data_IF_493507810802
#
_entry.id   IF_493507810802
#
_cell.length_a   1.000
_cell.length_b   1.000
_cell.length_c   1.000
_cell.angle_alpha   90.00
_cell.angle_beta   90.00
_cell.angle_gamma   90.00
#
_symmetry.space_group_name_H-M   'P 1'
#
loop_
_entity.id
_entity.type
_entity.pdbx_description
1 polymer ?
#
# COMPACT_ATOMS: atom_id res chain seq x y z
N UNK A 1 -9.84 -16.79 6.21
CA UNK A 1 -9.00 -16.12 5.55
C UNK A 1 -8.50 -15.02 6.48
N UNK A 2 -6.60 -14.93 6.64
CA UNK A 2 -6.33 -13.40 7.14
C UNK A 2 -6.22 -12.25 6.46
N UNK A 3 -6.45 -11.34 7.22
CA UNK A 3 -6.39 -9.79 6.70
C UNK A 3 -5.33 -8.89 7.82
N UNK A 4 -4.54 -8.61 7.49
CA UNK A 4 -3.74 -7.14 8.44
C UNK A 4 -3.98 -5.95 7.23
N UNK A 5 -4.52 -5.14 8.51
CA UNK A 5 -5.00 -3.59 8.17
C UNK A 5 -3.03 -2.69 8.31
N UNK A 6 -3.14 -2.66 7.28
CA UNK A 6 -1.15 -1.46 7.23
C UNK A 6 -1.28 -0.24 7.92
N UNK A 7 -2.55 0.10 8.09
CA UNK A 7 -2.49 1.50 8.78
C UNK A 7 -2.86 1.43 10.18
N UNK A 8 -3.36 0.14 11.04
CA UNK A 8 -3.83 -0.05 12.05
C UNK A 8 -2.34 0.09 13.35
N UNK A 9 -1.14 -0.35 12.64
CA UNK A 9 0.13 -0.36 13.80
C UNK A 9 0.26 1.10 13.35
N UNK A 10 0.58 2.21 14.04
CA UNK A 10 1.16 3.06 14.76
C UNK A 10 2.82 3.00 14.69
N UNK A 11 3.24 1.96 15.01
CA UNK A 11 4.53 2.21 15.38
C UNK A 11 5.28 2.09 14.28
N UNK A 12 4.47 1.11 13.37
CA UNK A 12 5.30 0.95 12.20
C UNK A 12 5.31 2.16 11.06
N UNK A 13 3.87 2.77 11.41
CA UNK A 13 3.72 4.11 10.49
C UNK A 13 4.40 5.26 10.76
N UNK A 14 4.75 5.68 12.34
CA UNK A 14 5.63 6.23 12.68
C UNK A 14 7.04 6.37 12.61
N UNK A 15 7.72 5.00 12.99
CA UNK A 15 9.32 4.26 12.60
C UNK A 15 9.91 4.78 11.42
N UNK A 16 8.62 4.27 10.53
CA UNK A 16 8.66 3.99 8.89
C UNK A 16 8.99 5.49 8.34
N UNK A 17 7.49 6.39 8.77
CA UNK A 17 7.57 7.84 8.27
C UNK A 17 8.55 8.45 8.45
N UNK A 18 9.14 8.27 10.00
CA UNK A 18 10.60 9.07 10.21
C UNK A 18 11.98 8.54 9.96
N UNK A 19 11.66 7.03 9.42
CA UNK A 19 13.01 6.86 8.97
C UNK A 19 13.39 6.82 7.24
N UNK A 20 11.90 6.96 6.93
CA UNK A 20 11.93 6.67 4.96
C UNK A 20 11.11 7.48 4.38
N UNK A 21 10.33 8.36 5.41
CA UNK A 21 9.57 9.35 4.81
C UNK A 21 7.62 8.33 4.79
N UNK A 22 6.89 9.71 4.33
CA UNK A 22 5.63 9.12 4.32
C UNK A 22 5.10 8.37 3.26
N UNK A 23 6.18 8.07 2.22
CA UNK A 23 5.60 7.30 1.33
C UNK A 23 6.00 6.11 1.12
N UNK A 24 6.38 5.75 2.06
CA UNK A 24 7.37 4.56 2.30
C UNK A 24 6.22 3.29 2.96
N UNK A 25 5.25 4.41 3.65
CA UNK A 25 4.88 3.81 5.44
C UNK A 25 4.38 2.23 4.91
N UNK A 26 3.40 2.20 3.44
CA UNK A 26 2.91 1.44 3.16
C UNK A 26 3.47 -0.16 2.70
N UNK A 27 4.42 0.96 1.60
CA UNK A 27 5.23 -0.07 0.74
C UNK A 27 6.35 -0.86 1.43
N UNK A 28 7.00 -0.52 2.78
CA UNK A 28 7.55 -1.11 3.27
C UNK A 28 7.12 -2.06 4.06
N UNK A 29 5.64 -2.07 4.54
CA UNK A 29 4.74 -3.05 5.00
C UNK A 29 4.67 -4.25 3.92
N UNK A 30 4.36 -3.60 2.73
CA UNK A 30 3.86 -4.83 1.78
C UNK A 30 5.28 -5.29 1.62
N UNK A 31 6.24 -5.32 1.59
CA UNK A 31 7.30 -5.64 0.71
C UNK A 31 7.63 -7.08 2.10
N UNK A 32 7.15 -6.33 3.40
CA UNK A 32 7.48 -7.36 4.43
C UNK A 32 6.46 -8.29 4.73
N UNK A 33 5.51 -8.04 4.82
CA UNK A 33 4.04 -9.06 4.80
C UNK A 33 3.98 -9.78 4.02
N UNK A 34 3.81 -8.92 2.21
CA UNK A 34 3.30 -9.70 1.31
C UNK A 34 3.84 -11.11 0.68
N UNK A 35 3.42 -12.03 0.06
CA UNK A 35 4.00 -13.36 -0.62
C UNK A 35 3.48 -13.26 -1.95
N UNK A 36 3.91 -13.79 -3.20
CA UNK A 36 3.22 -14.02 -4.30
C UNK A 36 2.06 -14.75 -4.19
N UNK A 37 1.20 -14.23 -5.12
CA UNK A 37 -0.28 -14.57 -4.80
C UNK A 37 -1.40 -14.34 -3.65
N UNK A 38 -0.63 -13.49 -2.87
CA UNK A 38 -1.72 -12.47 -2.24
C UNK A 38 -2.23 -11.65 -2.58
N UNK A 39 -3.26 -10.67 -1.77
CA UNK A 39 -4.58 -9.64 -2.45
C UNK A 39 -3.65 -8.32 -1.77
N UNK A 40 -3.10 -7.49 -2.30
CA UNK A 40 -3.14 -5.92 -1.85
C UNK A 40 -4.69 -5.14 -1.74
N UNK A 41 -5.25 -5.03 -0.94
CA UNK A 41 -6.31 -3.94 -1.46
C UNK A 41 -5.98 -2.79 -0.94
N UNK A 42 -6.08 -1.55 -2.03
CA UNK A 42 -5.55 0.07 -1.57
C UNK A 42 -6.84 0.29 -2.32
N UNK A 43 -7.04 1.39 -1.34
CA UNK A 43 -8.50 2.34 -0.61
C UNK A 43 -7.95 3.75 -0.85
N UNK A 44 -8.03 4.63 -2.00
CA UNK A 44 -8.10 5.91 -1.77
C UNK A 44 -9.16 6.78 -3.17
N UNK A 45 -9.93 8.20 -2.00
CA UNK A 45 -10.70 8.72 -3.00
C UNK A 45 -10.67 9.22 -4.20
N UNK A 46 -8.98 10.02 -4.37
CA UNK A 46 -8.43 10.21 -5.41
C UNK A 46 -7.63 9.84 -6.41
N UNK A 47 -7.00 8.75 -5.80
CA UNK A 47 -6.30 7.60 -6.45
C UNK A 47 -4.64 8.22 -6.37
N UNK A 48 -4.31 9.35 -5.51
CA UNK A 48 -3.52 10.25 -6.40
C UNK A 48 -2.29 10.27 -5.01
N UNK A 49 -2.43 9.37 -3.77
CA UNK A 49 -2.15 9.35 -2.77
C UNK A 49 -0.67 8.48 -2.91
N UNK A 50 0.45 9.51 -2.68
CA UNK A 50 2.02 9.12 -3.05
C UNK A 50 2.45 7.83 -2.49
N UNK A 51 2.18 7.64 -0.95
CA UNK A 51 1.88 6.29 -0.51
C UNK A 51 1.21 4.89 -1.05
N UNK A 52 0.87 5.71 -1.46
CA UNK A 52 -0.25 4.12 -2.13
C UNK A 52 0.17 3.73 -3.19
N UNK A 53 0.68 4.61 -4.02
CA UNK A 53 0.83 4.63 -5.33
C UNK A 53 2.50 3.84 -5.18
N UNK A 54 3.31 4.04 -4.07
CA UNK A 54 4.35 3.77 -3.75
C UNK A 54 4.39 2.01 -3.12
N UNK A 55 2.89 1.53 -2.55
CA UNK A 55 2.58 0.39 -2.37
C UNK A 55 1.96 -0.60 -3.75
N UNK A 56 1.45 0.31 -4.21
CA UNK A 56 0.95 -0.38 -5.54
C UNK A 56 2.34 -0.90 -5.93
N UNK A 57 3.52 0.10 -6.03
CA UNK A 57 4.23 -0.91 -7.18
C UNK A 57 4.80 -1.59 -6.04
N UNK A 58 5.24 -1.63 -4.89
CA UNK A 58 5.92 -2.75 -4.12
C UNK A 58 4.78 -3.74 -4.51
N UNK A 59 3.43 -3.91 -4.24
CA UNK A 59 2.76 -5.13 -4.61
C UNK A 59 3.01 -5.84 -5.73
N UNK A 60 3.33 -5.12 -6.58
CA UNK A 60 3.55 -5.68 -8.30
C UNK A 60 4.83 -5.98 -8.45
N UNK A 61 5.80 -5.58 -7.99
CA UNK A 61 7.75 -6.44 -7.53
C UNK A 61 7.47 -7.48 -6.54
N UNK A 62 6.65 -7.79 -5.89
CA UNK A 62 6.52 -8.64 -4.68
C UNK A 62 5.52 -9.79 -5.39
N UNK A 63 4.69 -9.85 -6.39
CA UNK A 63 3.98 -10.77 -6.92
C UNK A 63 3.22 -10.40 -6.90
N UNK A 64 2.24 -10.22 -5.75
CA UNK A 64 0.93 -9.68 -4.98
C UNK A 64 -0.24 -9.27 -6.46
N UNK A 65 -1.35 -9.81 -6.18
CA UNK A 65 -2.59 -8.66 -6.75
C UNK A 65 -2.98 -7.79 -6.28
N UNK A 66 -2.64 -6.84 -6.98
CA UNK A 66 -3.52 -5.16 -6.70
C UNK A 66 -4.84 -5.02 -7.28
N UNK A 67 -5.52 -4.64 -5.89
CA UNK A 67 -6.73 -4.29 -6.15
C UNK A 67 -6.89 -3.01 -5.34
N UNK A 68 -7.50 -1.98 -6.50
CA UNK A 68 -8.13 -0.24 -5.82
C UNK A 68 -9.43 -0.08 -5.37
N UNK A 69 -9.66 0.19 -4.85
CA UNK A 69 -11.11 0.88 -4.24
C UNK A 69 -11.33 2.48 -4.60
N UNK A 70 -10.73 2.73 -5.71
CA UNK A 70 -10.71 4.69 -6.11
C UNK A 70 -12.64 5.31 -5.93
N UNK A 71 -12.05 7.02 -6.01
CA UNK A 71 -13.23 7.55 -6.79
C UNK A 71 -12.71 7.54 -8.50
N UNK A 72 -13.75 8.49 -8.91
CA UNK A 72 -14.13 8.50 -10.08
C UNK A 72 -12.60 8.64 -10.96
N UNK A 73 -12.17 8.06 -12.35
CA UNK A 73 -11.60 8.20 -13.39
C UNK A 73 -11.58 9.16 -14.32
N UNK A 74 -10.13 9.45 -14.44
CA UNK A 74 -8.79 8.93 -14.64
C UNK A 74 -7.86 9.27 -13.19
N UNK A 75 -7.54 8.71 -12.33
CA UNK A 75 -6.57 8.81 -11.46
C UNK A 75 -5.29 7.52 -11.83
N UNK A 76 -4.50 7.49 -11.06
CA UNK A 76 -2.86 7.02 -11.09
C UNK A 76 -3.28 5.58 -10.37
N UNK A 77 -3.99 5.30 -9.78
CA UNK A 77 -4.35 3.87 -9.06
C UNK A 77 -5.20 3.10 -9.70
N UNK A 78 -6.17 3.85 -10.27
CA UNK A 78 -7.23 2.34 -11.08
C UNK A 78 -6.76 1.81 -12.38
#
# INVERSE_FOLDING_TARGET
LSAIALHAETSALTAIGNDYGYDEVFARQVRAHGRPDDILLLMSTSGTSTNLLTAAQAGHDTGLRCWAFTGPAPNPLA
#
